data_IF_044531234567
#
_entry.id   IF_044531234567
#
_cell.length_a   1.000
_cell.length_b   1.000
_cell.length_c   1.000
_cell.angle_alpha   90.00
_cell.angle_beta   90.00
_cell.angle_gamma   90.00
#
_symmetry.space_group_name_H-M   'P 1'
#
loop_
_entity.id
_entity.type
_entity.pdbx_description
1 polymer ?
#
# COMPACT_ATOMS: atom_id res chain seq x y z
N UNK A 1 4.27 18.75 -17.50
CA UNK A 1 3.79 17.07 -16.51
C UNK A 1 2.38 17.32 -16.70
N UNK A 2 1.64 16.01 -17.05
CA UNK A 2 0.20 16.05 -16.94
C UNK A 2 -0.17 15.90 -15.44
N UNK A 3 -1.17 16.51 -14.64
CA UNK A 3 -1.35 16.40 -13.32
C UNK A 3 -2.31 15.11 -13.34
N UNK A 4 -1.68 13.86 -12.08
CA UNK A 4 -2.02 12.53 -11.91
C UNK A 4 -3.23 12.67 -11.57
N UNK A 5 -4.76 11.85 -12.54
CA UNK A 5 -5.76 11.66 -12.56
C UNK A 5 -5.62 11.22 -10.50
N UNK A 6 -7.18 11.51 -9.55
CA UNK A 6 -7.28 10.88 -8.32
C UNK A 6 -7.24 9.16 -8.64
N UNK A 7 -7.56 8.50 -9.80
CA UNK A 7 -8.06 7.20 -9.82
C UNK A 7 -6.46 6.24 -10.24
N UNK A 8 -5.53 7.18 -11.41
CA UNK A 8 -4.44 6.98 -11.45
C UNK A 8 -3.40 6.99 -10.07
N UNK A 9 -3.43 8.06 -8.97
CA UNK A 9 -3.04 7.63 -7.93
C UNK A 9 -3.26 6.69 -7.38
N UNK A 10 -4.32 6.39 -6.82
CA UNK A 10 -5.60 5.19 -6.13
C UNK A 10 -4.30 3.92 -7.05
N UNK A 11 -4.57 3.75 -8.18
CA UNK A 11 -4.26 2.25 -8.96
C UNK A 11 -2.50 2.30 -8.52
N UNK A 12 -1.74 3.16 -8.34
CA UNK A 12 -0.62 3.15 -8.22
C UNK A 12 0.17 2.88 -6.62
N UNK A 13 -1.29 3.15 -5.70
CA UNK A 13 -1.28 3.29 -4.16
C UNK A 13 -1.13 1.69 -4.28
N UNK A 14 -2.50 1.52 -4.78
CA UNK A 14 -3.09 -0.44 -4.75
C UNK A 14 -1.98 -1.03 -4.83
N UNK A 15 -1.51 -0.81 -6.06
CA UNK A 15 0.06 -1.77 -6.34
C UNK A 15 0.92 -1.75 -5.38
N UNK A 16 1.62 -0.31 -4.74
CA UNK A 16 2.63 -0.49 -4.09
C UNK A 16 2.40 -0.98 -2.95
N UNK A 17 0.86 -1.26 -2.19
CA UNK A 17 0.74 -2.10 -0.91
C UNK A 17 0.52 -3.33 -1.53
N UNK A 18 0.32 -4.05 -2.52
CA UNK A 18 -0.03 -4.81 -2.60
C UNK A 18 1.96 -5.81 -2.78
N UNK A 19 2.81 -5.21 -3.55
CA UNK A 19 4.12 -5.17 -3.40
C UNK A 19 4.66 -5.11 -1.71
N UNK A 20 3.95 -4.03 -0.69
CA UNK A 20 4.58 -4.58 0.36
C UNK A 20 4.16 -5.01 1.23
N UNK A 21 3.09 -6.21 0.92
CA UNK A 21 2.83 -7.07 1.12
C UNK A 21 3.09 -8.49 0.99
N UNK A 22 3.98 -8.31 -0.05
CA UNK A 22 4.83 -9.72 -1.19
C UNK A 22 5.71 -9.74 -0.25
N UNK A 23 6.26 -8.06 -0.25
CA UNK A 23 8.24 -8.33 0.04
C UNK A 23 7.56 -8.67 1.92
N UNK A 24 6.42 -8.21 2.67
CA UNK A 24 6.50 -8.64 3.77
C UNK A 24 6.38 -10.33 3.99
N UNK A 25 5.84 -10.99 3.24
CA UNK A 25 5.30 -12.34 3.52
C UNK A 25 6.79 -12.64 2.60
N UNK A 26 7.31 -12.13 1.92
CA UNK A 26 8.50 -13.40 1.28
C UNK A 26 9.67 -12.80 2.20
N UNK A 27 10.06 -12.54 3.24
CA UNK A 27 10.68 -11.61 4.70
C UNK A 27 10.67 -13.18 5.47
N UNK A 28 9.75 -13.67 4.93
CA UNK A 28 9.01 -14.51 6.41
C UNK A 28 8.78 -13.67 7.95
N UNK A 29 7.90 -12.73 7.47
CA UNK A 29 7.72 -11.73 8.54
C UNK A 29 8.93 -11.15 9.42
N UNK A 30 9.99 -11.06 8.86
CA UNK A 30 10.64 -10.96 9.87
C UNK A 30 10.68 -9.34 10.39
N UNK A 31 11.10 -8.48 11.32
CA UNK A 31 10.20 -7.55 12.11
C UNK A 31 11.25 -6.28 10.99
N UNK A 32 10.03 -5.21 10.64
CA UNK A 32 11.13 -4.47 10.03
C UNK A 32 10.34 -3.26 9.75
N UNK A 33 10.23 -1.99 10.72
CA UNK A 33 10.43 -1.10 10.88
C UNK A 33 9.89 -0.02 10.01
N UNK A 34 10.25 -0.32 8.72
CA UNK A 34 10.36 0.87 7.56
C UNK A 34 9.62 -0.12 6.79
N UNK A 35 9.33 -1.26 6.65
CA UNK A 35 7.94 -1.91 6.02
C UNK A 35 7.12 -1.76 6.36
N UNK A 36 6.79 -1.75 7.88
CA UNK A 36 5.29 -1.78 8.69
C UNK A 36 5.13 0.24 8.62
N UNK A 37 5.90 0.97 8.36
CA UNK A 37 5.62 2.30 8.70
C UNK A 37 4.99 2.72 6.83
N UNK A 38 5.70 1.74 5.88
CA UNK A 38 5.34 1.82 4.42
C UNK A 38 3.60 1.30 4.39
N UNK A 39 3.79 0.23 4.90
CA UNK A 39 2.07 -0.45 5.23
C UNK A 39 1.19 0.43 5.77
N UNK A 40 1.90 1.29 6.93
CA UNK A 40 0.70 2.19 7.53
C UNK A 40 0.15 3.24 7.03
N UNK A 41 1.68 3.83 6.20
CA UNK A 41 1.34 4.98 5.61
C UNK A 41 0.33 5.04 4.14
N UNK A 42 0.75 4.05 3.18
CA UNK A 42 -0.14 3.53 2.44
C UNK A 42 -1.77 3.08 2.64
N UNK A 43 -1.56 2.47 3.50
CA UNK A 43 -3.15 1.86 4.12
C UNK A 43 -4.04 2.99 4.21
N UNK A 44 -3.11 4.12 4.87
CA UNK A 44 -4.37 5.39 5.75
C UNK A 44 -4.34 6.78 4.54
N UNK A 45 -3.40 6.20 3.25
CA UNK A 45 -3.66 7.09 2.16
C UNK A 45 -4.75 6.09 1.82
N UNK A 46 -4.68 5.27 0.98
CA UNK A 46 -5.87 4.48 0.29
C UNK A 46 -7.03 4.96 1.09
N UNK A 47 -7.68 4.46 2.71
CA UNK A 47 -8.43 4.62 3.31
C UNK A 47 -8.91 6.26 3.44
N UNK A 48 -8.47 7.16 2.96
CA UNK A 48 -8.45 8.90 2.88
C UNK A 48 -9.37 9.11 1.85
N UNK A 49 -8.74 8.12 0.81
CA UNK A 49 -9.24 8.16 -0.88
C UNK A 49 -10.53 7.46 -0.77
N UNK A 50 -11.16 6.69 0.69
CA UNK A 50 -12.29 5.63 0.26
C UNK A 50 -12.22 4.52 0.01
N UNK A 51 -10.71 3.96 -0.14
CA UNK A 51 -10.41 2.67 -0.47
C UNK A 51 -10.50 1.75 0.43
N UNK A 52 -11.32 0.83 0.60
CA UNK A 52 -11.10 -0.22 1.53
C UNK A 52 -9.41 -1.23 1.17
N UNK A 53 -9.31 -1.76 1.82
CA UNK A 53 -7.57 -2.52 1.69
C UNK A 53 -7.90 -3.36 2.92
N UNK A 54 -8.74 -3.80 3.35
CA UNK A 54 -8.64 -5.26 3.99
C UNK A 54 -9.08 -6.36 2.84
N UNK A 55 -9.43 -5.97 1.69
CA UNK A 55 -9.56 -7.41 0.67
C UNK A 55 -8.28 -7.37 0.07
N UNK A 56 -7.47 -6.66 0.33
CA UNK A 56 -6.11 -6.79 -0.79
C UNK A 56 -4.97 -7.04 0.26
N UNK A 57 -5.58 -7.74 1.50
CA UNK A 57 -4.10 -8.35 2.36
C UNK A 57 -4.46 -9.64 2.27
N UNK A 58 -2.46 -10.53 2.23
CA UNK A 58 -2.24 -11.33 1.71
C UNK A 58 -2.13 -12.80 2.99
#
# INVERSE_FOLDING_TARGET
MEEMTEKELITVLIDKYTDLQRIKKANNNVENEELEYQIRATTAKLSSMGVDVEDLTL
#
